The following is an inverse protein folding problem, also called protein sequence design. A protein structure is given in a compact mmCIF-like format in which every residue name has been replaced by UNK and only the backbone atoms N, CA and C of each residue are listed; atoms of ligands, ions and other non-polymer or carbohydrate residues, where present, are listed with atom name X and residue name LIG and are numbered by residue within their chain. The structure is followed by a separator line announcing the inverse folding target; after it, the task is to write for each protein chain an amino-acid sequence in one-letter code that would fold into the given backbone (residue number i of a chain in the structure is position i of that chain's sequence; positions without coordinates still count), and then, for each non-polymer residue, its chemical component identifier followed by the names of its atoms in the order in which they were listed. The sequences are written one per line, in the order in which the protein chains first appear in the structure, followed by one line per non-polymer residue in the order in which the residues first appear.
data_IF_002965134977
#
_entry.id   IF_002965134977
#
_cell.length_a   1.000
_cell.length_b   1.000
_cell.length_c   1.000
_cell.angle_alpha   90.00
_cell.angle_beta   90.00
_cell.angle_gamma   90.00
#
_symmetry.space_group_name_H-M   'P 1'
#
loop_
_entity.id
_entity.type
_entity.pdbx_description
1 polymer ?
#
# COMPACT_ATOMS: atom_id res chain seq x y z
N UNK A 1 -11.47 -35.99 1.73
CA UNK A 1 -10.69 -36.28 1.11
C UNK A 1 -9.36 -35.95 0.53
N UNK A 2 -9.41 -34.52 -0.01
CA UNK A 2 -8.21 -33.58 -0.50
C UNK A 2 -7.23 -33.20 0.91
N UNK A 3 -7.92 -32.52 2.10
CA UNK A 3 -7.58 -32.59 3.19
C UNK A 3 -6.47 -33.95 3.83
N UNK A 4 -6.59 -34.99 3.41
CA UNK A 4 -6.17 -36.37 3.85
C UNK A 4 -5.17 -36.30 3.14
N UNK A 5 -5.74 -36.18 1.67
CA UNK A 5 -4.30 -36.40 0.84
C UNK A 5 -2.91 -35.10 0.70
N UNK A 6 -2.98 -34.31 1.27
CA UNK A 6 -2.75 -33.17 1.54
C UNK A 6 -1.38 -33.37 3.12
N UNK A 7 -2.43 -34.14 3.58
CA UNK A 7 -1.74 -34.46 5.05
C UNK A 7 -1.26 -35.66 4.57
N UNK A 8 -1.30 -36.59 4.04
CA UNK A 8 -0.73 -37.94 3.32
C UNK A 8 0.50 -37.50 2.42
N UNK A 9 0.39 -36.57 1.40
CA UNK A 9 1.64 -35.79 1.02
C UNK A 9 2.32 -35.39 1.81
N UNK A 10 2.27 -34.92 2.27
CA UNK A 10 3.08 -34.30 3.43
C UNK A 10 3.70 -34.76 4.00
N UNK A 11 2.97 -35.92 4.52
CA UNK A 11 3.63 -37.18 4.99
C UNK A 11 4.37 -37.99 4.58
N UNK A 12 4.09 -38.40 3.00
CA UNK A 12 4.69 -39.27 1.90
C UNK A 12 6.17 -38.26 1.74
N UNK A 13 6.28 -36.82 1.58
CA UNK A 13 7.31 -35.76 1.45
C UNK A 13 8.45 -36.85 1.78
N UNK A 14 9.43 -36.95 1.44
CA UNK A 14 10.45 -37.56 2.02
C UNK A 14 11.37 -37.25 3.29
N UNK A 15 12.95 -37.90 3.39
CA UNK A 15 13.15 -37.17 4.68
C UNK A 15 14.28 -35.69 4.29
N UNK A 16 13.22 -35.31 3.40
CA UNK A 16 13.61 -33.80 2.65
C UNK A 16 12.91 -32.56 3.27
N UNK A 17 11.43 -33.05 3.90
CA UNK A 17 10.99 -32.18 4.75
C UNK A 17 11.73 -31.61 6.42
N UNK A 18 12.31 -30.88 6.52
CA UNK A 18 13.20 -30.50 8.02
C UNK A 18 12.82 -29.56 8.53
N UNK A 19 11.03 -29.14 7.86
CA UNK A 19 10.56 -28.22 9.10
C UNK A 19 9.17 -28.45 9.02
N UNK A 20 8.31 -28.24 10.09
CA UNK A 20 6.46 -28.06 10.44
C UNK A 20 5.73 -27.28 9.47
N UNK A 21 4.89 -28.05 8.45
CA UNK A 21 4.16 -27.95 7.79
C UNK A 21 2.60 -27.55 8.61
N UNK A 22 2.08 -26.15 8.34
CA UNK A 22 1.18 -26.29 8.73
C UNK A 22 -0.06 -25.42 7.51
N UNK A 23 -1.28 -26.27 7.33
CA UNK A 23 -2.46 -26.14 6.19
C UNK A 23 -3.27 -25.03 6.84
N UNK A 24 -3.57 -24.21 6.30
CA UNK A 24 -4.69 -23.38 6.56
C UNK A 24 -5.85 -23.70 6.06
N UNK A 25 -7.15 -24.19 6.29
CA UNK A 25 -8.34 -24.18 6.01
C UNK A 25 -9.18 -22.90 5.86
N UNK A 26 -9.71 -22.31 4.60
CA UNK A 26 -10.34 -20.94 4.72
C UNK A 26 -10.41 -20.04 6.23
N UNK A 27 -8.68 -19.67 5.55
CA UNK A 27 -8.40 -18.79 6.68
C UNK A 27 -8.06 -17.24 5.55
N UNK A 28 -7.84 -16.16 6.22
CA UNK A 28 -7.19 -14.70 5.80
C UNK A 28 -5.50 -14.41 5.67
N UNK A 29 -5.08 -14.86 4.70
CA UNK A 29 -3.62 -14.74 4.64
C UNK A 29 -2.66 -13.33 3.66
N UNK A 30 -2.52 -12.87 4.48
CA UNK A 30 -1.54 -11.40 4.20
C UNK A 30 -0.32 -11.50 3.67
N UNK A 31 -0.07 -10.99 2.10
CA UNK A 31 1.41 -11.32 1.48
C UNK A 31 1.76 -10.07 1.78
N UNK A 32 2.95 -9.08 1.99
CA UNK A 32 3.55 -8.25 1.74
C UNK A 32 5.07 -8.95 0.69
N UNK A 33 5.52 -7.89 0.11
CA UNK A 33 6.97 -8.06 -0.06
C UNK A 33 7.96 -7.45 0.72
N UNK A 34 8.99 -8.11 0.84
CA UNK A 34 10.15 -7.93 1.62
C UNK A 34 10.43 -6.72 1.21
N UNK A 35 10.60 -5.97 2.36
CA UNK A 35 11.61 -4.52 2.01
C UNK A 35 10.88 -3.48 1.27
N UNK A 36 9.27 -3.34 1.00
CA UNK A 36 8.27 -2.54 0.05
C UNK A 36 8.60 -1.45 1.55
N UNK A 37 8.53 -0.23 0.63
CA UNK A 37 8.58 1.13 1.40
C UNK A 37 7.82 2.20 0.48
N UNK A 38 6.72 2.08 0.18
CA UNK A 38 5.70 2.68 -0.54
C UNK A 38 4.67 2.96 0.28
N UNK A 39 3.92 3.51 0.27
CA UNK A 39 2.32 4.59 0.56
C UNK A 39 1.64 3.15 1.26
N UNK A 40 1.33 2.17 0.46
CA UNK A 40 1.00 1.23 0.60
C UNK A 40 1.65 0.30 1.78
N UNK A 41 2.25 0.31 2.16
CA UNK A 41 3.07 -0.74 3.35
C UNK A 41 2.80 0.20 4.40
N UNK A 42 2.58 1.18 4.64
CA UNK A 42 2.18 2.33 5.46
C UNK A 42 0.44 1.79 5.84
N UNK A 43 -0.37 1.81 4.75
CA UNK A 43 -0.89 1.77 4.71
C UNK A 43 -1.57 0.42 5.50
N UNK A 44 -0.84 -0.59 4.78
CA UNK A 44 -0.74 -2.37 5.60
C UNK A 44 -0.57 -2.12 7.13
N UNK A 45 0.40 -1.55 7.86
CA UNK A 45 1.28 -1.09 9.11
C UNK A 45 -0.12 -0.46 9.88
N UNK A 46 -0.71 0.33 9.00
CA UNK A 46 -1.57 0.64 10.15
C UNK A 46 -3.33 -0.17 9.91
N UNK A 47 -3.39 -1.02 9.14
CA UNK A 47 -4.61 -1.79 9.11
C UNK A 47 -4.67 -2.86 9.65
N UNK A 48 -3.10 -3.45 9.43
CA UNK A 48 -3.33 -4.95 9.88
C UNK A 48 -3.03 -5.28 11.38
N UNK A 49 -3.04 -4.62 12.45
CA UNK A 49 -2.91 -4.71 13.69
C UNK A 49 -4.71 -4.29 14.16
N UNK A 50 -5.42 -4.15 13.44
CA UNK A 50 -7.02 -4.30 13.61
C UNK A 50 -7.23 -5.28 12.82
N UNK A 51 -6.85 -5.81 11.87
CA UNK A 51 -7.03 -7.23 11.19
C UNK A 51 -6.93 -8.90 12.17
N UNK A 52 -5.59 -8.33 12.38
CA UNK A 52 -4.97 -9.72 13.28
C UNK A 52 -5.73 -9.49 14.79
N UNK A 53 -6.56 -8.42 15.20
CA UNK A 53 -7.30 -8.58 16.39
C UNK A 53 -8.77 -8.58 16.43
N UNK A 54 -9.31 -8.12 15.20
CA UNK A 54 -10.43 -8.48 15.32
C UNK A 54 -10.82 -9.65 14.56
N UNK A 55 -10.21 -10.30 13.47
CA UNK A 55 -10.34 -11.42 12.24
C UNK A 55 -9.65 -12.61 12.53
N UNK A 56 -9.88 -13.96 11.88
CA UNK A 56 -9.21 -14.52 11.98
C UNK A 56 -7.94 -14.43 10.73
N UNK A 57 -7.39 -13.29 11.12
CA UNK A 57 -6.02 -13.46 9.72
C UNK A 57 -4.40 -13.85 10.25
N UNK A 58 -4.06 -14.09 9.29
CA UNK A 58 -2.75 -14.05 9.78
C UNK A 58 -1.60 -13.09 8.66
N UNK A 59 -0.49 -13.28 8.92
CA UNK A 59 0.51 -12.57 8.48
C UNK A 59 2.02 -13.45 7.93
N UNK A 60 2.26 -13.27 6.73
CA UNK A 60 2.97 -14.65 5.68
C UNK A 60 4.12 -13.67 5.29
N UNK A 61 5.53 -14.38 5.48
CA UNK A 61 6.60 -13.88 4.99
C UNK A 61 6.85 -14.43 3.53
N UNK A 62 7.20 -14.69 2.41
CA UNK A 62 7.27 -15.29 1.50
C UNK A 62 9.34 -15.12 1.09
N UNK A 63 9.71 -16.02 1.66
CA UNK A 63 11.18 -16.49 1.57
C UNK A 63 11.79 -15.83 0.75
N UNK A 64 12.87 -15.24 0.34
CA UNK A 64 13.86 -14.33 -0.17
C UNK A 64 13.80 -14.81 -1.41
N UNK A 65 14.34 -16.63 -1.44
CA UNK A 65 14.16 -17.40 -3.40
C UNK A 65 12.52 -17.53 -3.71
N UNK A 66 11.32 -16.69 -2.53
CA UNK A 66 10.30 -16.75 -3.04
C UNK A 66 9.66 -18.57 -3.25
N UNK A 67 10.58 -19.18 -2.65
CA UNK A 67 10.00 -20.47 -2.29
C UNK A 67 8.89 -20.90 -1.40
N UNK A 68 8.91 -20.63 0.14
CA UNK A 68 8.46 -20.65 1.20
C UNK A 68 7.50 -19.69 1.43
N UNK A 69 6.23 -20.12 2.21
CA UNK A 69 5.36 -19.19 3.15
C UNK A 69 5.77 -19.65 4.14
N UNK A 70 6.19 -18.66 4.72
CA UNK A 70 6.49 -18.47 6.45
C UNK A 70 5.44 -17.84 7.23
N UNK A 71 4.58 -18.18 8.42
CA UNK A 71 4.00 -17.30 9.11
C UNK A 71 4.68 -16.43 9.91
N UNK A 72 4.93 -15.18 10.04
CA UNK A 72 5.51 -14.38 10.60
C UNK A 72 4.99 -13.90 12.16
N UNK A 73 4.05 -15.05 12.57
CA UNK A 73 3.04 -15.33 13.49
C UNK A 73 2.48 -16.58 13.75
N UNK A 74 2.39 -17.28 15.26
CA UNK A 74 1.51 -18.09 15.44
C UNK A 74 0.44 -18.10 14.93
N UNK A 75 -0.27 -18.71 13.95
CA UNK A 75 -1.75 -18.67 13.26
C UNK A 75 -2.36 -19.38 14.53
N UNK A 76 -3.50 -18.50 15.32
CA UNK A 76 -4.35 -19.11 15.86
C UNK A 76 -5.59 -19.00 15.31
N UNK A 77 -6.23 -20.11 15.66
CA UNK A 77 -7.62 -20.10 15.00
C UNK A 77 -8.32 -20.43 13.86
N UNK A 78 -7.79 -20.74 13.13
CA UNK A 78 -8.39 -21.76 11.48
C UNK A 78 -7.48 -22.83 11.18
N UNK A 79 -6.31 -23.45 11.85
CA UNK A 79 -6.01 -24.67 11.46
C UNK A 79 -6.97 -25.78 11.67
N UNK A 80 -7.50 -26.80 10.82
CA UNK A 80 -8.18 -27.65 10.80
C UNK A 80 -7.46 -28.94 12.25
N UNK A 81 -7.87 -28.84 13.19
CA UNK A 81 -7.46 -29.61 14.22
C UNK A 81 -6.72 -31.29 13.75
N UNK A 82 -7.52 -31.47 13.02
CA UNK A 82 -7.34 -33.23 12.21
C UNK A 82 -5.92 -33.20 11.74
N UNK A 83 -6.27 -31.83 10.65
CA UNK A 83 -4.61 -31.14 9.51
C UNK A 83 -3.74 -31.37 10.72
N UNK A 84 -4.01 -30.11 11.37
CA UNK A 84 -2.68 -29.85 12.24
C UNK A 84 -2.29 -30.54 13.15
N UNK A 85 -3.17 -31.62 13.76
CA UNK A 85 -2.61 -32.74 14.15
C UNK A 85 -1.40 -33.69 13.75
N UNK A 86 -1.90 -33.67 12.78
CA UNK A 86 -1.24 -34.74 11.69
C UNK A 86 0.44 -34.60 11.62
N UNK A 87 0.16 -33.29 11.25
CA UNK A 87 1.46 -32.65 10.80
C UNK A 87 2.87 -32.71 12.25
N UNK A 88 2.19 -32.32 13.14
CA UNK A 88 2.79 -31.71 14.62
C UNK A 88 3.44 -33.12 15.39
N UNK A 89 2.46 -34.14 14.76
CA UNK A 89 2.41 -35.56 15.95
C UNK A 89 3.88 -36.40 15.75
N UNK A 90 4.10 -36.11 14.42
CA UNK A 90 5.65 -36.48 14.07
C UNK A 90 6.92 -35.84 14.09
N UNK A 91 7.02 -34.69 14.53
CA UNK A 91 7.76 -33.98 14.98
C UNK A 91 7.88 -33.40 16.63
N UNK A 92 7.03 -33.99 17.05
CA UNK A 92 6.94 -34.16 18.94
C UNK A 92 8.07 -35.50 19.22
N UNK A 93 8.64 -36.38 17.94
CA UNK A 93 9.13 -37.25 18.68
C UNK A 93 11.00 -36.95 18.39
N UNK A 94 11.67 -36.13 18.97
CA UNK A 94 12.85 -36.02 18.94
C UNK A 94 13.95 -34.92 18.28
N UNK A 95 12.80 -34.01 17.17
CA UNK A 95 13.88 -32.73 17.14
C UNK A 95 13.51 -31.43 17.93
N UNK A 96 14.59 -30.43 18.25
CA UNK A 96 14.20 -29.22 18.48
C UNK A 96 14.29 -28.64 17.08
N UNK A 97 12.65 -27.65 17.23
CA UNK A 97 12.59 -27.25 16.21
C UNK A 97 13.83 -25.19 16.91
N UNK A 98 15.13 -25.68 16.25
CA UNK A 98 15.74 -24.74 16.49
C UNK A 98 14.95 -23.19 15.80
N UNK A 99 13.99 -22.61 16.06
CA UNK A 99 14.06 -21.31 15.74
C UNK A 99 13.47 -21.02 14.39
N UNK A 100 13.11 -21.99 13.73
CA UNK A 100 12.45 -22.21 11.92
C UNK A 100 10.49 -21.73 12.51
N UNK A 101 10.66 -20.56 11.62
CA UNK A 101 9.10 -20.53 11.24
C UNK A 101 8.31 -21.75 10.45
N UNK A 102 6.76 -22.08 10.52
CA UNK A 102 6.29 -22.99 9.68
C UNK A 102 6.19 -22.54 8.36
N UNK A 103 6.42 -24.25 7.92
CA UNK A 103 6.10 -23.47 6.40
C UNK A 103 4.22 -23.62 6.33
N UNK A 104 4.07 -22.46 5.08
CA UNK A 104 2.47 -22.45 5.55
C UNK A 104 1.91 -22.81 4.13
N UNK A 105 0.58 -23.69 3.96
CA UNK A 105 0.05 -24.61 2.94
C UNK A 105 -1.38 -23.72 3.11
N UNK A 106 -1.55 -22.83 2.02
CA UNK A 106 -2.80 -22.02 2.07
C UNK A 106 -3.44 -22.78 1.32
N UNK A 107 -5.01 -23.14 1.65
CA UNK A 107 -5.85 -24.47 1.04
C UNK A 107 -7.25 -23.69 1.07
N UNK A 108 -8.01 -23.69 0.41
CA UNK A 108 -9.20 -22.83 -0.12
C UNK A 108 -10.02 -21.29 0.99
N UNK A 109 -8.24 -20.50 1.10
CA UNK A 109 -8.09 -19.58 1.78
C UNK A 109 -8.33 -18.30 0.95
N UNK A 110 -8.10 -16.93 1.72
CA UNK A 110 -8.54 -16.09 1.00
C UNK A 110 -6.71 -15.45 1.07
N UNK A 111 -5.89 -15.53 -0.11
CA UNK A 111 -4.63 -15.00 -0.01
C UNK A 111 -4.55 -13.21 -0.22
N UNK A 112 -4.27 -12.66 0.27
CA UNK A 112 -4.29 -10.74 -0.07
C UNK A 112 -2.95 -10.38 -0.51
N UNK A 113 -2.59 -10.12 -1.65
CA UNK A 113 -1.32 -9.74 -1.95
C UNK A 113 -1.34 -8.33 -1.81
N UNK A 114 -0.21 -7.62 -1.32
CA UNK A 114 0.04 -5.63 -1.04
C UNK A 114 1.12 -5.25 -1.80
N UNK A 115 0.38 -4.55 -2.61
CA UNK A 115 1.89 -3.81 -3.34
C UNK A 115 2.47 -3.85 -4.33
N UNK A 116 3.44 -3.46 -5.18
CA UNK A 116 4.51 -3.55 -5.95
C UNK A 116 6.00 -4.55 -5.29
N UNK A 117 6.65 -4.46 -6.53
CA UNK A 117 8.05 -4.84 -5.61
C UNK A 117 8.10 -6.20 -5.88
N UNK A 118 7.28 -7.41 -5.98
CA UNK A 118 7.40 -8.80 -6.07
C UNK A 118 8.26 -8.94 -7.14
N UNK A 119 9.14 -9.76 -7.05
CA UNK A 119 10.51 -10.53 -8.05
C UNK A 119 9.73 -11.27 -9.29
N UNK A 120 10.03 -11.19 -10.30
CA UNK A 120 9.12 -12.05 -10.98
C UNK A 120 8.91 -13.73 -10.76
N UNK A 121 9.68 -14.26 -9.65
CA UNK A 121 9.87 -15.68 -9.51
C UNK A 121 8.80 -15.83 -8.62
N UNK A 122 8.67 -14.65 -7.74
CA UNK A 122 7.90 -14.43 -6.54
C UNK A 122 5.97 -14.38 -6.82
N UNK A 123 5.73 -13.33 -7.99
CA UNK A 123 4.93 -12.86 -8.69
C UNK A 123 4.31 -14.07 -9.69
N UNK A 124 5.64 -15.03 -10.44
CA UNK A 124 4.78 -16.18 -11.35
C UNK A 124 4.36 -17.71 -10.16
N UNK A 125 4.41 -17.30 -9.03
CA UNK A 125 4.58 -18.79 -8.14
C UNK A 125 2.81 -18.04 -7.39
N UNK A 126 2.83 -16.88 -6.84
CA UNK A 126 2.07 -16.51 -6.83
C UNK A 126 0.69 -16.58 -7.67
N UNK A 127 0.99 -15.84 -9.46
CA UNK A 127 -0.21 -16.47 -10.25
C UNK A 127 -0.15 -18.12 -9.95
N UNK A 128 0.49 -18.68 -10.03
CA UNK A 128 0.37 -20.02 -10.07
C UNK A 128 -0.72 -20.72 -8.69
N UNK A 129 -0.41 -19.68 -7.56
CA UNK A 129 -1.24 -20.52 -6.36
C UNK A 129 -2.86 -19.98 -6.38
N UNK A 130 -2.98 -19.08 -7.26
CA UNK A 130 -4.07 -18.02 -7.65
C UNK A 130 -4.83 -18.90 -8.73
N UNK A 131 -4.10 -19.54 -9.29
CA UNK A 131 -4.76 -20.33 -10.75
C UNK A 131 -4.89 -22.20 -10.15
N UNK A 132 -4.37 -22.54 -8.98
CA UNK A 132 -4.16 -24.08 -8.81
C UNK A 132 -4.50 -24.40 -7.57
N UNK A 133 -4.52 -23.14 -6.72
CA UNK A 133 -4.37 -23.83 -4.72
C UNK A 133 -6.24 -23.83 -4.47
N UNK A 134 -7.14 -22.85 -5.67
CA UNK A 134 -8.45 -23.11 -5.16
C UNK A 134 -8.38 -21.93 -4.09
N UNK A 135 -7.46 -21.65 -3.59
CA UNK A 135 -7.63 -20.59 -3.09
C UNK A 135 -8.61 -19.42 -3.40
N UNK A 136 -8.65 -18.09 -2.72
CA UNK A 136 -9.25 -16.70 -3.60
C UNK A 136 -7.83 -15.85 -3.42
N UNK A 137 -7.29 -15.53 -4.71
CA UNK A 137 -6.59 -14.29 -4.63
C UNK A 137 -6.68 -12.86 -4.44
N UNK A 138 -6.36 -12.07 -3.71
CA UNK A 138 -6.92 -10.80 -3.90
C UNK A 138 -5.68 -10.32 -3.58
N UNK A 139 -5.49 -8.99 -5.04
CA UNK A 139 -4.34 -8.29 -4.96
C UNK A 139 -5.02 -6.53 -4.47
N UNK A 140 -4.25 -5.86 -2.86
CA UNK A 140 -3.98 -4.67 -2.79
C UNK A 140 -2.99 -3.89 -3.84
N UNK A 141 -3.43 -3.88 -4.91
CA UNK A 141 -2.98 -2.80 -5.97
C UNK A 141 -2.26 -1.45 -5.92
N UNK A 142 -1.39 -1.19 -6.16
CA UNK A 142 -0.71 0.14 -6.23
C UNK A 142 -1.61 0.95 -7.44
N UNK A 143 -0.68 2.16 -7.46
CA UNK A 143 -1.33 2.59 -8.49
C UNK A 143 -1.07 2.28 -10.30
N UNK A 144 -1.91 2.22 -10.86
CA UNK A 144 -2.18 1.54 -12.30
C UNK A 144 -1.30 2.24 -13.45
N UNK A 145 -1.13 3.68 -13.30
CA UNK A 145 -0.19 4.79 -14.05
C UNK A 145 0.80 4.34 -14.42
N UNK A 146 2.03 3.89 -13.82
CA UNK A 146 2.81 2.62 -14.59
C UNK A 146 2.67 1.59 -15.91
N UNK A 147 1.59 1.47 -16.25
CA UNK A 147 1.02 0.92 -17.49
C UNK A 147 0.15 2.45 -18.43
N UNK A 148 -0.62 2.38 -17.53
CA UNK A 148 -2.00 3.55 -18.36
C UNK A 148 -0.63 5.04 -18.74
N UNK A 149 -0.10 4.94 -18.62
CA UNK A 149 0.98 6.52 -18.62
C UNK A 149 2.41 6.53 -18.13
N UNK A 150 3.24 5.48 -18.73
CA UNK A 150 4.28 4.92 -18.25
C UNK A 150 5.43 6.14 -18.39
N UNK A 151 5.03 7.08 -18.79
CA UNK A 151 5.73 8.21 -19.45
C UNK A 151 5.79 8.94 -17.97
N UNK A 152 4.98 9.22 -16.95
CA UNK A 152 4.48 10.21 -16.04
C UNK A 152 5.17 9.06 -14.79
N UNK A 153 6.11 8.23 -14.60
CA UNK A 153 6.44 7.68 -13.72
C UNK A 153 8.17 7.10 -13.56
N UNK A 154 8.71 6.92 -12.85
CA UNK A 154 10.01 6.08 -13.04
C UNK A 154 10.29 4.75 -13.64
N UNK A 155 11.06 4.71 -14.73
CA UNK A 155 10.88 3.18 -15.02
C UNK A 155 10.68 2.33 -14.65
N UNK A 156 11.60 2.22 -13.64
CA UNK A 156 11.88 1.17 -12.42
C UNK A 156 10.33 0.33 -12.04
N UNK A 157 9.17 1.56 -11.53
CA UNK A 157 7.97 1.43 -10.91
C UNK A 157 7.42 0.66 -12.30
N UNK A 158 7.68 0.78 -13.65
CA UNK A 158 6.84 -0.17 -14.56
C UNK A 158 7.03 -1.42 -14.70
N UNK A 159 8.38 -1.79 -14.59
CA UNK A 159 8.84 -3.07 -13.84
C UNK A 159 8.29 -3.81 -13.20
N UNK A 160 8.38 -3.21 -11.71
CA UNK A 160 7.83 -3.66 -10.77
C UNK A 160 6.47 -4.20 -11.18
N UNK A 161 5.05 -3.00 -11.41
CA UNK A 161 3.79 -3.39 -11.59
C UNK A 161 4.24 -4.68 -12.69
N UNK A 162 5.06 -4.53 -13.57
CA UNK A 162 5.08 -5.49 -14.89
C UNK A 162 4.83 -6.93 -13.68
N UNK A 163 5.59 -6.77 -13.35
CA UNK A 163 5.73 -7.95 -12.62
C UNK A 163 4.65 -8.62 -11.55
N UNK A 164 3.98 -7.84 -10.93
CA UNK A 164 2.52 -7.80 -10.20
C UNK A 164 1.57 -8.05 -11.18
N UNK A 165 1.57 -7.76 -12.72
CA UNK A 165 0.34 -8.27 -13.73
C UNK A 165 0.12 -9.42 -13.83
N UNK A 166 1.67 -10.22 -13.63
CA UNK A 166 1.70 -11.89 -14.04
C UNK A 166 0.28 -12.23 -12.91
N UNK A 167 0.49 -12.17 -11.60
CA UNK A 167 -0.58 -12.00 -10.22
C UNK A 167 -1.49 -11.56 -10.65
N UNK A 168 -2.28 -10.18 -10.63
CA UNK A 168 -3.85 -9.25 -11.34
C UNK A 168 -4.17 -10.51 -12.68
N UNK A 169 -3.81 -10.73 -13.66
CA UNK A 169 -4.31 -11.79 -14.46
C UNK A 169 -4.75 -13.11 -14.05
N UNK A 170 -4.89 -13.51 -13.07
CA UNK A 170 -5.11 -14.58 -12.36
C UNK A 170 -6.06 -14.45 -10.67
N UNK A 171 -5.85 -13.56 -10.54
CA UNK A 171 -6.39 -12.79 -9.38
C UNK A 171 -8.17 -12.97 -9.10
N UNK A 172 -8.93 -13.67 -8.28
CA UNK A 172 -10.25 -12.89 -8.61
C UNK A 172 -10.47 -11.81 -8.01
N UNK A 173 -9.75 -10.88 -7.29
CA UNK A 173 -10.24 -9.17 -7.30
C UNK A 173 -8.77 -8.49 -6.93
N UNK A 174 -9.09 -7.32 -7.50
CA UNK A 174 -8.28 -6.40 -7.35
C UNK A 174 -8.79 -4.89 -6.39
N UNK A 175 -7.99 -5.01 -5.62
CA UNK A 175 -8.66 -3.77 -4.64
C UNK A 175 -7.97 -2.32 -4.97
N UNK A 176 -8.09 -1.85 -6.03
CA UNK A 176 -7.70 -0.37 -6.48
C UNK A 176 -7.96 0.68 -5.35
N UNK A 177 -7.34 1.54 -5.05
CA UNK A 177 -7.64 2.73 -4.21
C UNK A 177 -7.26 3.86 -5.24
N UNK A 178 -8.68 4.67 -5.32
CA UNK A 178 -9.35 5.77 -6.28
C UNK A 178 -9.68 5.19 -7.28
N UNK A 179 -10.64 6.23 -7.76
CA UNK A 179 -11.17 6.03 -8.99
C UNK A 179 -10.30 6.23 -10.57
N UNK A 180 -9.33 6.72 -10.40
CA UNK A 180 -7.86 6.87 -11.29
C UNK A 180 -7.56 4.95 -11.34
N UNK A 181 -7.02 4.62 -10.42
CA UNK A 181 -6.50 3.53 -10.40
C UNK A 181 -7.65 2.60 -10.71
N UNK A 182 -8.84 2.57 -10.12
CA UNK A 182 -9.83 1.37 -10.50
C UNK A 182 -10.02 1.64 -11.85
N UNK A 183 -10.62 2.83 -12.91
CA UNK A 183 -10.79 2.44 -13.97
C UNK A 183 -9.64 2.10 -14.59
N UNK A 184 -8.51 2.43 -14.54
CA UNK A 184 -7.21 1.54 -15.05
C UNK A 184 -7.08 -0.13 -15.07
N UNK A 185 -7.32 -0.72 -13.67
CA UNK A 185 -7.50 -1.46 -13.56
C UNK A 185 -8.58 -2.10 -14.03
N UNK A 186 -10.00 -1.78 -14.45
CA UNK A 186 -11.08 -2.40 -15.08
C UNK A 186 -10.69 -2.12 -16.35
N UNK A 187 -10.30 -1.69 -17.07
CA UNK A 187 -9.52 -1.47 -18.38
C UNK A 187 -8.45 -2.83 -18.76
N UNK A 188 -7.64 -2.96 -17.50
CA UNK A 188 -6.76 -4.14 -17.89
C UNK A 188 -7.56 -5.14 -17.67
N UNK A 189 -8.37 -5.50 -16.89
CA UNK A 189 -9.38 -6.42 -16.82
C UNK A 189 -10.19 -7.09 -17.93
N UNK A 190 -11.04 -5.37 -18.56
CA UNK A 190 -11.96 -6.02 -19.53
C UNK A 190 -10.53 -6.64 -20.93
N UNK A 191 -9.77 -5.66 -21.17
CA UNK A 191 -8.75 -6.55 -21.93
C UNK A 191 -8.29 -7.93 -21.92
N UNK A 192 -8.36 -8.50 -20.75
CA UNK A 192 -8.03 -10.20 -20.17
C UNK A 192 -8.91 -10.61 -21.03
N UNK A 193 -10.06 -10.81 -21.13
CA UNK A 193 -11.53 -11.23 -21.99
C UNK A 193 -10.99 -11.86 -23.26
N UNK A 194 -10.11 -10.82 -23.91
CA UNK A 194 -9.30 -10.94 -25.83
C UNK A 194 -8.60 -12.11 -25.09
N UNK A 195 -7.84 -12.33 -24.11
CA UNK A 195 -6.81 -13.39 -24.10
C UNK A 195 -7.84 -15.08 -23.45
N UNK A 196 -8.90 -15.06 -23.57
CA UNK A 196 -10.05 -15.91 -22.74
C UNK A 196 -9.56 -15.94 -21.10
N UNK A 197 -9.36 -14.88 -20.59
CA UNK A 197 -8.78 -15.10 -19.25
C UNK A 197 -10.46 -13.74 -18.72
N UNK A 198 -11.06 -14.39 -17.64
CA UNK A 198 -12.44 -13.44 -17.20
C UNK A 198 -11.61 -12.55 -16.50
N UNK A 199 -10.79 -11.86 -15.90
CA UNK A 199 -10.09 -10.79 -15.49
C UNK A 199 -10.54 -10.67 -14.15
N UNK A 200 -10.28 -9.75 -12.88
CA UNK A 200 -10.42 -9.59 -11.68
C UNK A 200 -11.71 -9.11 -11.52
N UNK A 201 -12.53 -9.39 -10.85
CA UNK A 201 -13.46 -7.97 -10.18
C UNK A 201 -13.07 -6.71 -9.71
N UNK A 202 -12.69 -5.96 -9.98
CA UNK A 202 -12.17 -4.59 -9.50
C UNK A 202 -12.76 -3.63 -8.33
N UNK A 203 -12.84 -3.67 -7.37
CA UNK A 203 -13.30 -2.99 -6.04
C UNK A 203 -12.21 -1.92 -5.93
N UNK A 204 -12.84 -0.76 -6.14
CA UNK A 204 -12.22 0.64 -5.78
C UNK A 204 -12.87 0.92 -4.46
N UNK A 205 -11.62 1.38 -3.78
CA UNK A 205 -11.81 1.94 -2.22
C UNK A 205 -11.35 3.46 -1.70
N UNK A 206 -11.78 3.87 -1.42
CA UNK A 206 -11.61 5.65 -1.22
C UNK A 206 -9.93 5.82 -0.79
N UNK A 207 -8.95 6.60 -1.17
CA UNK A 207 -8.07 6.64 -0.48
C UNK A 207 -8.55 7.33 1.22
N UNK A 208 -8.14 6.10 2.05
CA UNK A 208 -8.66 6.27 3.39
C UNK A 208 -7.41 6.60 4.13
N UNK A 209 -6.91 7.64 4.85
CA UNK A 209 -5.82 7.76 5.66
C UNK A 209 -6.30 7.08 7.41
N UNK A 210 -5.38 6.60 7.91
CA UNK A 210 -5.51 6.60 9.56
C UNK A 210 -5.19 8.29 10.47
N UNK A 211 -5.04 8.27 11.60
CA UNK A 211 -4.38 9.03 12.25
C UNK A 211 -3.29 10.08 11.38
N UNK A 212 -2.76 11.12 11.89
CA UNK A 212 -2.18 12.14 11.19
C UNK A 212 -0.84 10.98 11.41
N UNK A 213 0.08 10.46 10.18
CA UNK A 213 1.07 10.08 10.64
C UNK A 213 2.10 11.32 10.62
N UNK A 214 2.94 10.92 11.18
CA UNK A 214 3.84 12.22 11.68
C UNK A 214 5.39 12.17 10.96
N UNK A 215 4.83 13.05 9.57
CA UNK A 215 5.63 13.06 8.42
C UNK A 215 5.76 14.68 8.79
N UNK A 216 5.32 15.49 9.38
CA UNK A 216 5.02 16.60 9.53
C UNK A 216 5.79 17.12 10.61
N UNK A 217 7.19 17.46 10.67
CA UNK A 217 7.95 17.79 11.84
C UNK A 217 7.12 19.37 12.03
N UNK A 218 6.80 20.40 13.20
CA UNK A 218 6.70 21.40 13.14
C UNK A 218 7.50 22.36 12.31
N UNK A 219 7.25 23.59 11.62
CA UNK A 219 7.89 24.62 11.59
C UNK A 219 8.78 25.68 12.67
N UNK A 220 9.68 26.56 11.92
CA UNK A 220 10.24 26.90 13.09
C UNK A 220 9.84 28.32 12.36
N UNK A 221 9.17 29.32 13.77
CA UNK A 221 8.60 30.52 13.71
C UNK A 221 9.34 31.56 12.64
N UNK A 222 8.88 32.32 11.59
CA UNK A 222 9.51 32.95 10.78
C UNK A 222 10.27 32.03 9.79
N UNK A 223 10.29 31.25 9.38
CA UNK A 223 10.77 30.25 8.37
C UNK A 223 9.41 29.51 7.65
N UNK A 224 9.34 29.89 6.76
CA UNK A 224 8.89 29.25 6.04
C UNK A 224 9.02 28.05 5.66
N UNK A 225 8.39 26.46 5.99
CA UNK A 225 8.84 25.18 5.17
C UNK A 225 7.96 24.53 4.04
N UNK A 226 8.52 24.26 2.87
CA UNK A 226 7.93 23.49 1.99
C UNK A 226 8.49 21.95 2.75
N UNK A 227 7.43 21.24 2.33
CA UNK A 227 7.73 19.30 2.72
C UNK A 227 7.29 19.28 1.08
N UNK A 228 8.48 18.38 1.01
CA UNK A 228 7.86 17.40 -0.45
C UNK A 228 8.14 16.11 -0.10
N UNK A 229 7.07 15.53 -0.58
CA UNK A 229 6.73 13.94 -0.31
C UNK A 229 6.88 13.35 -1.86
N UNK A 230 7.58 12.24 -1.98
CA UNK A 230 7.70 11.70 -3.52
C UNK A 230 8.64 11.37 -3.50
N UNK A 231 9.65 10.33 -4.00
CA UNK A 231 10.75 9.75 -4.08
C UNK A 231 10.89 9.77 -5.83
N UNK A 232 9.87 10.39 -6.77
CA UNK A 232 10.32 10.33 -8.10
C UNK A 232 10.99 11.53 -8.58
N UNK A 233 12.56 11.38 -8.94
CA UNK A 233 13.42 11.99 -9.70
C UNK A 233 12.78 13.49 -10.34
N UNK A 234 11.59 13.21 -11.11
CA UNK A 234 11.54 14.65 -12.20
C UNK A 234 10.13 15.48 -11.09
N UNK A 235 9.39 15.16 -10.04
CA UNK A 235 8.88 15.36 -8.73
C UNK A 235 10.15 16.68 -8.22
N UNK A 236 10.77 16.11 -7.72
CA UNK A 236 11.86 16.87 -7.13
C UNK A 236 13.03 17.96 -7.81
N UNK A 237 13.19 17.38 -9.14
CA UNK A 237 13.54 18.55 -10.13
C UNK A 237 12.68 19.86 -10.62
N UNK A 238 11.46 19.54 -10.72
CA UNK A 238 10.36 20.83 -10.88
C UNK A 238 10.29 21.58 -9.79
N UNK A 239 10.48 20.60 -8.37
CA UNK A 239 10.19 21.47 -7.47
C UNK A 239 11.58 22.25 -7.05
N UNK A 240 12.82 21.50 -7.39
CA UNK A 240 14.25 21.91 -7.08
C UNK A 240 14.01 23.30 -8.17
N UNK A 241 13.93 23.38 -9.10
CA UNK A 241 13.66 24.48 -9.85
C UNK A 241 12.75 25.95 -9.87
N UNK A 242 11.33 25.26 -9.29
CA UNK A 242 10.33 26.19 -8.45
C UNK A 242 11.06 26.86 -7.64
N UNK A 243 11.97 26.09 -6.86
CA UNK A 243 12.63 26.50 -5.47
C UNK A 243 13.51 27.83 -5.84
N UNK A 244 14.43 27.18 -6.66
CA UNK A 244 15.35 28.12 -7.15
C UNK A 244 14.78 29.35 -8.18
N UNK A 245 13.75 29.69 -8.65
CA UNK A 245 13.38 30.46 -8.66
C UNK A 245 12.73 31.21 -7.79
N UNK A 246 12.14 31.11 -6.56
CA UNK A 246 11.37 31.55 -5.89
C UNK A 246 12.75 32.57 -5.16
N UNK A 247 14.32 31.63 -4.83
CA UNK A 247 15.39 32.03 -4.43
C UNK A 247 15.96 33.22 -4.94
N UNK A 248 15.66 33.26 -6.40
CA UNK A 248 16.34 34.04 -7.19
C UNK A 248 15.43 35.32 -6.90
N UNK A 249 14.56 35.78 -6.60
CA UNK A 249 13.52 36.63 -6.26
C UNK A 249 13.76 37.23 -4.80
N UNK A 250 14.59 36.24 -4.15
CA UNK A 250 14.78 36.64 -2.51
C UNK A 250 14.02 36.24 -1.76
N UNK A 251 13.27 35.30 -2.54
CA UNK A 251 12.44 34.38 -1.19
C UNK A 251 13.34 33.46 -0.23
N UNK A 252 13.07 33.10 0.85
CA UNK A 252 13.90 32.14 1.57
C UNK A 252 12.95 30.97 2.15
N UNK A 253 12.96 29.47 2.20
CA UNK A 253 12.25 29.12 2.90
C UNK A 253 12.88 27.47 3.22
N UNK A 254 12.67 26.59 4.04
CA UNK A 254 13.58 25.69 4.57
C UNK A 254 12.74 24.75 3.47
N UNK A 255 13.54 23.51 3.11
CA UNK A 255 13.20 22.94 2.48
C UNK A 255 13.04 20.95 2.92
N UNK A 256 12.34 20.07 2.95
CA UNK A 256 12.61 18.73 3.84
C UNK A 256 11.85 17.66 2.84
N UNK A 257 12.70 17.19 2.38
CA UNK A 257 12.31 15.66 1.59
C UNK A 257 12.04 14.88 2.81
N UNK A 258 10.58 14.10 1.92
CA UNK A 258 10.29 12.73 2.79
C UNK A 258 10.34 12.20 1.93
N UNK A 259 11.11 10.64 2.09
CA UNK A 259 10.89 9.38 1.70
C UNK A 259 9.53 8.54 2.41
N UNK A 260 8.53 8.13 1.26
CA UNK A 260 7.63 7.36 1.74
C UNK A 260 7.91 6.52 2.43
N UNK A 261 9.35 5.83 1.70
CA UNK A 261 10.25 4.53 2.68
C UNK A 261 10.85 4.60 3.91
N UNK A 262 11.09 5.90 4.51
CA UNK A 262 11.33 6.28 5.33
C UNK A 262 9.88 5.99 6.88
N UNK A 263 9.17 6.66 6.45
CA UNK A 263 7.76 7.05 6.51
C UNK A 263 7.19 5.54 7.67
N UNK A 264 7.85 4.39 6.56
CA UNK A 264 7.23 3.33 7.15
C UNK A 264 8.17 2.32 8.17
N UNK A 265 9.47 2.92 8.56
CA UNK A 265 10.27 2.44 9.40
C UNK A 265 9.98 3.53 10.71
N UNK A 266 9.70 4.90 10.35
CA UNK A 266 9.28 5.85 11.82
C UNK A 266 7.69 5.47 11.98
N UNK A 267 6.92 4.68 11.38
CA UNK A 267 5.55 3.83 12.15
C UNK A 267 5.89 2.69 12.58
N UNK A 268 6.68 2.03 12.37
CA UNK A 268 7.06 0.95 14.21
C UNK A 268 7.53 1.71 14.88
N UNK A 269 8.36 2.57 14.88
CA UNK A 269 8.49 3.64 15.78
C UNK A 269 7.94 4.35 16.99
N UNK A 270 6.61 5.45 15.95
CA UNK A 270 5.98 5.99 16.29
C UNK A 270 4.72 6.50 16.68
N UNK A 271 4.35 4.68 16.97
CA UNK A 271 2.96 4.49 17.62
C UNK A 271 2.73 5.25 19.39
N UNK A 272 3.51 5.70 19.63
CA UNK A 272 3.75 6.57 20.86
C UNK A 272 4.16 8.06 21.01
N UNK A 273 4.07 8.72 20.14
CA UNK A 273 4.38 10.41 20.25
C UNK A 273 3.05 10.98 19.57
N UNK A 274 2.48 11.87 20.26
CA UNK A 274 1.05 12.84 20.13
C UNK A 274 2.11 13.96 19.81
N UNK A 275 2.39 14.34 18.37
CA UNK A 275 2.84 15.76 18.13
C UNK A 275 1.93 16.64 18.04
N UNK A 276 1.55 17.35 19.21
CA UNK A 276 0.84 18.69 19.85
C UNK A 276 1.65 19.75 19.24
N UNK A 277 1.51 20.40 17.87
CA UNK A 277 2.49 21.63 17.91
C UNK A 277 1.95 22.37 16.60
N UNK A 278 1.17 22.59 16.75
CA UNK A 278 0.60 23.74 15.04
C UNK A 278 1.03 25.40 16.09
N UNK A 279 2.33 24.99 15.79
CA UNK A 279 2.82 26.58 16.05
C UNK A 279 2.28 27.55 15.14
N UNK A 280 2.44 28.93 14.73
CA UNK A 280 1.99 29.42 13.50
C UNK A 280 3.00 29.90 12.21
N UNK A 281 3.91 28.87 12.84
CA UNK A 281 4.89 28.67 11.22
C UNK A 281 4.42 28.29 9.91
N UNK A 282 4.29 28.75 9.11
CA UNK A 282 3.82 28.58 7.54
C UNK A 282 4.48 27.49 6.93
N UNK A 283 3.48 26.57 6.74
CA UNK A 283 4.14 25.22 6.31
C UNK A 283 3.30 24.61 5.08
N UNK A 284 3.86 24.35 4.11
CA UNK A 284 3.21 23.59 2.89
C UNK A 284 3.45 22.70 1.93
N UNK A 285 2.89 21.18 1.93
CA UNK A 285 3.24 20.05 1.30
C UNK A 285 3.11 20.29 -0.23
N UNK A 286 4.21 19.27 -0.92
CA UNK A 286 4.45 19.21 -2.27
C UNK A 286 4.37 17.64 -2.31
N UNK A 287 3.63 17.25 -3.51
CA UNK A 287 3.23 16.45 -3.66
C UNK A 287 2.76 15.84 -5.13
N UNK A 288 3.61 16.27 -5.82
CA UNK A 288 3.57 16.17 -7.71
C UNK A 288 3.98 14.62 -8.11
N UNK A 289 3.96 13.76 -7.33
CA UNK A 289 3.88 12.16 -8.12
C UNK A 289 2.41 11.66 -7.96
N UNK A 290 2.19 11.36 -9.45
CA UNK A 290 0.69 10.69 -10.11
C UNK A 290 0.48 9.67 -9.70
N UNK A 291 1.94 8.82 -9.31
CA UNK A 291 1.35 7.96 -8.92
C UNK A 291 1.27 7.03 -7.60
N UNK A 292 1.31 8.20 -6.25
CA UNK A 292 1.43 7.96 -4.95
C UNK A 292 -0.02 7.52 -5.08
N UNK A 293 -0.01 7.17 -3.59
CA UNK A 293 -1.73 6.84 -2.87
C UNK A 293 -2.36 7.70 -2.70
N UNK A 294 -1.76 9.00 -2.28
CA UNK A 294 -2.15 10.44 -1.84
C UNK A 294 -2.37 9.88 -0.23
N UNK A 295 -1.80 9.10 0.70
CA UNK A 295 -1.81 8.69 1.90
C UNK A 295 -0.91 9.72 3.07
N UNK A 296 0.06 10.23 2.14
CA UNK A 296 1.15 11.00 3.36
C UNK A 296 0.23 12.32 2.73
N UNK A 297 -0.28 12.80 1.58
CA UNK A 297 -1.20 13.91 1.04
C UNK A 297 -2.68 14.39 2.25
N UNK A 298 -2.96 13.34 2.29
CA UNK A 298 -4.35 13.03 3.25
C UNK A 298 -3.89 13.40 4.57
N UNK A 299 -2.82 12.92 5.48
CA UNK A 299 -2.37 12.63 6.27
C UNK A 299 -2.00 14.70 6.75
N UNK A 300 -1.24 14.72 5.75
CA UNK A 300 -0.99 16.36 5.71
C UNK A 300 -2.22 17.21 6.16
N UNK A 301 -3.44 17.15 4.70
CA UNK A 301 -4.33 17.90 5.29
C UNK A 301 -5.11 17.72 6.02
N UNK A 302 -5.00 16.91 6.85
CA UNK A 302 -5.71 17.00 8.31
C UNK A 302 -5.36 17.57 9.26
N UNK A 303 -3.87 17.82 9.27
CA UNK A 303 -3.42 18.65 10.08
C UNK A 303 -3.51 20.12 9.48
N UNK A 304 -4.60 20.86 8.46
CA UNK A 304 -4.75 22.00 8.27
C UNK A 304 -3.54 22.47 7.59
N UNK A 305 -2.36 21.49 6.69
CA UNK A 305 -1.24 21.74 5.85
C UNK A 305 -1.93 21.78 4.64
N UNK A 306 -1.75 22.90 3.64
CA UNK A 306 -2.19 23.00 2.35
C UNK A 306 -0.66 22.54 1.48
N UNK A 307 -1.58 21.82 0.17
CA UNK A 307 -0.51 21.68 -0.59
C UNK A 307 -0.71 21.71 -1.50
N UNK A 308 0.42 21.71 -2.45
CA UNK A 308 0.28 21.46 -4.30
C UNK A 308 0.66 20.42 -4.41
N UNK A 309 -0.12 19.79 -5.10
CA UNK A 309 -0.45 18.44 -5.77
C UNK A 309 -0.69 18.30 -7.42
N UNK A 310 -0.08 17.34 -7.60
CA UNK A 310 -0.48 16.47 -9.02
C UNK A 310 -1.55 16.82 -9.56
N UNK A 311 -2.40 17.25 -10.39
CA UNK A 311 -3.95 17.37 -10.97
C UNK A 311 -3.88 16.17 -11.46
N UNK A 312 -3.43 14.92 -12.08
CA UNK A 312 -4.37 13.83 -12.15
C UNK A 312 -3.25 12.81 -11.03
N UNK A 313 -4.15 11.50 -11.22
CA UNK A 313 -4.06 10.44 -10.42
C UNK A 313 -4.91 10.66 -9.39
N UNK A 314 -4.59 9.30 -8.31
CA UNK A 314 -4.90 9.97 -7.07
C UNK A 314 -4.81 11.22 -6.44
N UNK A 315 -3.64 11.62 -6.22
CA UNK A 315 -3.74 13.17 -5.56
C UNK A 315 -4.30 13.94 -6.26
N UNK A 316 -4.72 14.08 -7.38
CA UNK A 316 -5.56 14.99 -7.82
C UNK A 316 -6.96 14.81 -7.25
N UNK A 317 -7.37 12.77 -6.94
CA UNK A 317 -8.65 13.16 -6.75
C UNK A 317 -8.82 13.61 -5.69
N UNK A 318 -7.67 13.32 -4.73
CA UNK A 318 -7.47 13.52 -3.07
C UNK A 318 -7.53 15.31 -2.78
N UNK A 319 -7.07 15.76 -4.00
CA UNK A 319 -7.28 17.15 -3.79
C UNK A 319 -8.84 18.09 -4.56
N UNK A 320 -9.60 17.19 -5.10
CA UNK A 320 -11.01 17.41 -5.32
C UNK A 320 -11.81 18.09 -4.04
N UNK A 321 -11.25 17.40 -2.94
CA UNK A 321 -11.95 17.33 -1.64
C UNK A 321 -11.33 18.96 -0.67
N UNK A 322 -10.98 19.70 -1.97
CA UNK A 322 -10.51 21.13 -1.23
C UNK A 322 -9.35 20.65 -0.49
N UNK A 323 -8.43 22.40 0.19
CA UNK A 323 -6.97 22.80 0.97
C UNK A 323 -5.66 21.93 -0.29
N UNK A 324 -5.80 21.80 -1.42
CA UNK A 324 -4.78 21.82 -2.54
C UNK A 324 -4.98 22.98 -3.62
N UNK A 325 -4.13 23.12 -4.32
CA UNK A 325 -3.59 23.96 -5.75
C UNK A 325 -2.67 23.09 -6.11
N UNK A 326 -4.10 22.08 -7.70
CA UNK A 326 -3.42 21.03 -7.95
C UNK A 326 -2.98 21.64 -9.43
N UNK A 327 -2.06 21.58 -9.94
CA UNK A 327 -0.88 21.70 -11.20
C UNK A 327 -0.99 20.38 -11.90
N UNK A 328 -0.26 20.99 -13.25
CA UNK A 328 0.25 20.13 -13.91
C UNK A 328 1.36 19.83 -13.60
N UNK A 329 2.47 18.66 -13.13
CA UNK A 329 3.89 18.26 -13.21
C UNK A 329 4.18 18.79 -14.16
N UNK A 330 4.23 18.74 -14.99
CA UNK A 330 5.38 19.22 -16.42
C UNK A 330 5.57 20.72 -16.53
N UNK A 331 4.57 21.46 -15.85
CA UNK A 331 4.48 23.25 -15.80
C UNK A 331 4.75 23.80 -14.54
N UNK A 332 6.43 23.85 -15.24
CA UNK A 332 6.92 24.25 -14.27
C UNK A 332 6.94 26.02 -13.13
N UNK A 333 6.05 26.63 -14.08
CA UNK A 333 5.99 27.77 -13.69
C UNK A 333 4.46 28.08 -12.99
N UNK A 334 3.43 27.40 -13.65
CA UNK A 334 2.27 26.60 -12.71
C UNK A 334 2.98 25.81 -11.16
N UNK A 335 3.85 24.96 -10.97
CA UNK A 335 4.38 24.72 -9.66
C UNK A 335 4.66 26.15 -9.30
N UNK A 336 6.31 26.98 -9.49
CA UNK A 336 6.61 27.82 -8.84
C UNK A 336 5.67 28.72 -8.79
N UNK A 337 4.47 29.46 -9.73
CA UNK A 337 3.73 29.83 -8.75
C UNK A 337 2.77 29.76 -7.73
N UNK A 338 2.25 28.35 -7.74
CA UNK A 338 1.41 27.38 -6.66
C UNK A 338 1.63 27.41 -5.07
N UNK A 339 3.27 27.13 -5.14
CA UNK A 339 4.17 27.26 -4.53
C UNK A 339 4.33 28.79 -3.88
N UNK A 340 4.10 29.78 -4.82
CA UNK A 340 4.84 31.31 -4.04
C UNK A 340 3.59 31.42 -3.33
N UNK A 341 2.02 31.12 -4.02
CA UNK A 341 0.91 31.64 -3.44
C UNK A 341 0.57 30.92 -2.21
N UNK A 342 0.69 29.94 -1.76
CA UNK A 342 0.94 29.42 -0.67
C UNK A 342 2.04 29.91 -0.08
N UNK A 343 2.88 30.59 -0.29
CA UNK A 343 4.18 30.63 1.03
C UNK A 343 4.20 32.45 1.01
N UNK A 344 3.57 33.49 0.50
CA UNK A 344 3.60 34.76 0.26
C UNK A 344 2.21 35.10 0.62
N UNK A 345 0.74 34.39 -0.09
CA UNK A 345 -0.50 35.25 -0.01
C UNK A 345 -1.06 34.31 1.34
N UNK A 346 -1.20 35.36 2.01
CA UNK A 346 -2.03 35.02 4.09
C UNK A 346 -3.51 34.74 3.44
N UNK A 347 -3.79 35.38 2.69
CA UNK A 347 -5.36 34.76 2.40
C UNK A 347 -5.98 33.25 1.50
N UNK A 348 -4.87 32.96 1.10
CA UNK A 348 -4.29 32.02 0.17
C UNK A 348 -3.98 30.65 0.33
N UNK A 349 -3.13 31.03 1.81
CA UNK A 349 -2.94 29.61 2.90
C UNK A 349 -4.15 29.78 3.69
N UNK A 350 -4.55 30.85 4.14
CA UNK A 350 -5.30 30.34 5.54
C UNK A 350 -6.67 29.68 4.45
N UNK A 351 -7.50 29.86 3.37
CA UNK A 351 -8.40 29.26 2.90
C UNK A 351 -8.15 28.50 3.14
N UNK A 352 -6.91 27.83 2.00
CA UNK A 352 -6.63 26.18 1.74
C UNK A 352 -6.38 25.52 2.98
N UNK A 353 -5.66 26.32 3.89
CA UNK A 353 -5.67 25.24 5.26
C UNK A 353 -6.95 25.11 6.07
N UNK A 354 -8.01 26.00 5.78
CA UNK A 354 -9.43 26.15 6.57
C UNK A 354 -9.49 24.55 5.77
N UNK A 355 -10.13 24.95 4.30
CA UNK A 355 -10.17 23.65 3.88
C UNK A 355 -9.69 22.31 4.23
N UNK A 356 -8.52 22.21 4.01
CA UNK A 356 -7.86 21.24 4.66
C UNK A 356 -8.13 20.72 5.88
N UNK A 357 -8.10 21.67 6.73
CA UNK A 357 -9.21 21.18 8.24
C UNK A 357 -10.43 20.86 8.56
N UNK A 358 -10.98 21.35 7.82
CA UNK A 358 -12.57 21.11 7.44
C UNK A 358 -12.82 19.70 6.51
N UNK A 359 -11.62 18.68 6.12
CA UNK A 359 -12.05 17.74 5.60
C UNK A 359 -12.37 16.37 6.86
N UNK A 360 -13.67 15.52 6.43
CA UNK A 360 -13.50 14.57 7.65
C UNK A 360 -12.43 13.71 7.56
N UNK A 361 -12.95 13.56 8.65
CA UNK A 361 -11.41 12.60 9.52
C UNK A 361 -12.29 11.23 9.55
N UNK A 362 -11.29 10.49 8.82
CA UNK A 362 -11.26 8.68 8.32
C UNK A 362 -9.87 8.21 9.59
N UNK A 363 -10.56 7.03 10.24
CA UNK A 363 -9.73 6.43 11.20
C UNK A 363 -8.95 5.41 10.53
N UNK A 364 -8.08 4.76 11.08
CA UNK A 364 -7.19 3.21 10.56
C UNK A 364 -8.28 2.21 10.44
N UNK A 365 -9.09 2.13 11.67
CA UNK A 365 -10.66 1.19 11.67
C UNK A 365 -11.64 1.02 11.06
N UNK A 366 -11.58 2.82 10.08
CA UNK A 366 -13.02 2.39 9.06
C UNK A 366 -11.95 2.37 8.19
N UNK A 367 -10.63 2.22 7.48
CA UNK A 367 -9.84 1.77 6.29
C UNK A 367 -9.79 0.35 6.53
N UNK A 368 -9.38 -0.18 7.58
CA UNK A 368 -9.35 -1.53 7.95
C UNK A 368 -11.10 -2.29 7.66
N UNK A 369 -11.90 -1.91 8.31
CA UNK A 369 -13.12 -2.10 7.85
C UNK A 369 -13.75 -2.60 6.47
N UNK A 370 -13.13 -1.34 6.14
CA UNK A 370 -13.48 -1.17 4.39
C UNK A 370 -12.61 -1.97 3.82
N UNK A 371 -11.76 -2.22 3.88
CA UNK A 371 -10.72 -3.12 3.15
C UNK A 371 -10.79 -4.49 3.15
N UNK A 372 -11.21 -4.54 4.24
CA UNK A 372 -11.92 -6.26 5.07
C UNK A 372 -13.29 -6.08 4.58
N UNK A 373 -14.03 -6.22 4.60
CA UNK A 373 -15.58 -5.76 3.44
C UNK A 373 -14.99 -6.04 2.22
N UNK A 374 -14.41 -5.41 1.37
CA UNK A 374 -13.60 -5.51 0.34
C UNK A 374 -13.09 -6.77 -0.21
N UNK A 375 -12.06 -7.44 0.87
CA UNK A 375 -11.17 -8.56 1.00
C UNK A 375 -11.98 -9.53 1.18
N UNK A 376 -13.48 -9.44 1.89
CA UNK A 376 -14.12 -10.70 2.36
C UNK A 376 -15.21 -10.89 1.35
N UNK A 377 -15.71 -9.81 1.31
CA UNK A 377 -16.83 -9.66 0.13
C UNK A 377 -16.77 -10.96 -0.95
N UNK A 378 -17.71 -11.97 -1.27
CA UNK A 378 -17.45 -12.96 -2.24
C UNK A 378 -17.83 -12.42 -3.60
N UNK A 379 -17.87 -12.85 -4.52
CA UNK A 379 -18.35 -12.06 -6.14
C UNK A 379 -19.67 -12.45 -6.09
N UNK A 380 -20.60 -11.73 -6.28
CA UNK A 380 -21.89 -12.81 -7.06
C UNK A 380 -21.45 -12.44 -8.13
N UNK A 381 -22.34 -13.86 -8.28
CA UNK A 381 -21.64 -14.52 -9.84
C UNK A 381 -23.41 -14.32 -10.13
N UNK A 382 -23.43 -13.36 -10.72
CA UNK A 382 -24.76 -12.68 -11.22
C UNK A 382 -24.59 -13.85 -12.52
N UNK A 383 -25.80 -15.20 -12.32
CA UNK A 383 -25.87 -16.58 -13.20
C UNK A 383 -26.87 -15.75 -14.06
#
# INVERSE_FOLDING_TARGET
AVAALLAQAVAHAGPGLTRAVDVVDRGVLVLSPAGLRDELSVLMAGVLPHWLREHAAAELDLSSDGEQLHARQRIVGSCDPALSSSVRSRHAAGVALDGALPLVVPWRSTLVCVGAGWSPAQSARLATLARLSGSRVVVAAPDALPIVAPQMVHPERSADLAHLLALVKHADTVIAFGGASARAYRGLACGLTAQGLPGPDVRELPVVGGPPIDVLTPAQPGRPRVTIVGADPRTRASVAEALLALRAQGRGCEVVTVDPGAVSSAFEQTTAANVTGVGPARQILVALDPGGTGLLLDAALRRGVPAVVCAVGVPGEVAANGGCVPVDPDDDAAVASAIAALLDDDVVHAAHAAEAAARPASTWRETADALWDAVTRTREVAL
#
